data_IF_135187440694
#
_entry.id   IF_135187440694
#
_cell.length_a   1.000
_cell.length_b   1.000
_cell.length_c   1.000
_cell.angle_alpha   90.00
_cell.angle_beta   90.00
_cell.angle_gamma   90.00
#
_symmetry.space_group_name_H-M   'P 1'
#
loop_
_entity.id
_entity.type
_entity.pdbx_description
1 polymer ?
#
# COMPACT_ATOMS: atom_id res chain seq x y z
N UNK A 1 22.97 16.19 -13.29
CA UNK A 1 22.97 15.28 -11.87
C UNK A 1 21.52 15.56 -11.20
N UNK A 2 20.99 16.21 -11.61
CA UNK A 2 19.42 16.76 -11.04
C UNK A 2 18.79 15.83 -11.59
N UNK A 3 18.85 15.24 -12.77
CA UNK A 3 17.86 14.16 -13.76
C UNK A 3 17.80 13.08 -12.60
N UNK A 4 19.26 12.37 -12.23
CA UNK A 4 19.19 11.30 -11.85
C UNK A 4 18.78 11.58 -10.04
N UNK A 5 19.10 12.65 -9.39
CA UNK A 5 18.51 12.83 -7.94
C UNK A 5 16.98 12.84 -7.93
N UNK A 6 16.03 13.31 -8.92
CA UNK A 6 14.65 13.06 -9.02
C UNK A 6 14.27 12.07 -10.00
N UNK A 7 15.05 11.24 -10.30
CA UNK A 7 15.12 9.62 -10.73
C UNK A 7 15.20 8.74 -9.13
N UNK A 8 16.07 9.35 -8.76
CA UNK A 8 16.33 8.30 -7.27
C UNK A 8 15.02 8.55 -6.47
N UNK A 9 14.70 9.83 -6.51
CA UNK A 9 13.77 10.33 -5.48
C UNK A 9 12.28 9.86 -5.70
N UNK A 10 12.31 9.79 -7.22
CA UNK A 10 10.80 9.35 -7.63
C UNK A 10 10.96 7.06 -7.42
N UNK A 11 12.37 6.53 -7.50
CA UNK A 11 12.15 5.56 -7.28
C UNK A 11 11.70 5.13 -5.94
N UNK A 12 12.14 5.91 -4.81
CA UNK A 12 12.10 6.16 -3.44
C UNK A 12 10.17 5.98 -3.47
N UNK A 13 9.78 7.02 -3.74
CA UNK A 13 8.48 7.67 -3.65
C UNK A 13 7.83 6.26 -4.51
N UNK A 14 8.26 5.75 -5.27
CA UNK A 14 7.28 4.77 -5.82
C UNK A 14 7.86 3.63 -5.33
N UNK A 15 8.68 3.75 -4.65
CA UNK A 15 8.69 2.25 -3.76
C UNK A 15 7.92 1.93 -2.64
N UNK A 16 7.27 3.19 -1.93
CA UNK A 16 6.23 3.37 -1.36
C UNK A 16 4.95 2.99 -1.48
N UNK A 17 4.65 3.44 -3.03
CA UNK A 17 3.59 3.18 -3.79
C UNK A 17 3.35 2.14 -4.00
N UNK A 18 4.26 1.22 -4.33
CA UNK A 18 4.64 -0.32 -4.38
C UNK A 18 3.91 -1.10 -3.40
N UNK A 19 4.59 -0.67 -2.06
CA UNK A 19 4.21 -1.56 -1.24
C UNK A 19 2.98 -1.41 -0.77
N UNK A 20 2.41 -0.49 -0.66
CA UNK A 20 0.82 -0.03 -0.63
C UNK A 20 0.13 -1.12 -2.04
N UNK A 21 0.64 -0.75 -2.94
CA UNK A 21 -0.11 -1.12 -4.05
C UNK A 21 0.12 -2.93 -3.97
N UNK A 22 0.87 -3.89 -3.62
CA UNK A 22 0.78 -5.12 -3.43
C UNK A 22 0.02 -5.47 -2.22
N UNK A 23 -0.31 -4.19 -1.14
CA UNK A 23 -1.22 -4.86 0.05
C UNK A 23 -2.74 -4.92 -0.97
N UNK A 24 -2.91 -4.01 -2.01
CA UNK A 24 -4.31 -3.64 -2.47
C UNK A 24 -4.15 -4.88 -3.35
N UNK A 25 -3.12 -5.12 -3.83
CA UNK A 25 -3.64 -6.57 -5.24
C UNK A 25 -3.85 -7.68 -4.51
N UNK A 26 -2.97 -7.87 -3.31
CA UNK A 26 -3.01 -9.04 -2.36
C UNK A 26 -4.64 -9.43 -2.00
N UNK A 27 -5.55 -8.23 -1.87
CA UNK A 27 -6.56 -7.75 -1.09
C UNK A 27 -7.52 -8.16 -2.59
N UNK A 28 -7.49 -7.20 -3.44
CA UNK A 28 -8.24 -7.52 -4.57
C UNK A 28 -8.44 -8.54 -4.90
N UNK A 29 -7.17 -9.46 -5.36
CA UNK A 29 -6.91 -10.38 -6.15
C UNK A 29 -7.56 -11.78 -5.36
N UNK A 30 -7.55 -11.56 -4.35
CA UNK A 30 -8.04 -12.91 -3.11
C UNK A 30 -9.50 -12.60 -3.05
N UNK A 31 -9.99 -12.01 -2.40
CA UNK A 31 -11.06 -11.14 -1.72
C UNK A 31 -12.12 -10.89 -2.77
N UNK A 32 -11.41 -9.87 -4.01
CA UNK A 32 -11.97 -9.70 -4.84
C UNK A 32 -13.75 -7.93 -4.61
N UNK A 33 -12.53 -7.49 -3.60
CA UNK A 33 -13.13 -6.72 -2.92
C UNK A 33 -12.09 -5.43 -2.94
N UNK A 34 -13.16 -3.92 -2.82
CA UNK A 34 -12.14 -3.03 -2.84
C UNK A 34 -11.61 -2.56 -1.63
N UNK A 35 -10.98 -2.45 -0.84
CA UNK A 35 -10.82 -1.82 0.22
C UNK A 35 -10.16 -0.26 0.89
N UNK A 36 -11.07 0.64 0.35
CA UNK A 36 -10.58 1.93 0.90
C UNK A 36 -10.02 2.21 1.92
N UNK A 37 -10.48 1.92 2.87
CA UNK A 37 -9.65 1.88 4.41
C UNK A 37 -8.02 1.56 4.39
N UNK A 38 -7.60 1.22 3.54
CA UNK A 38 -6.37 0.83 3.59
C UNK A 38 -5.56 2.06 3.16
N UNK A 39 -5.97 2.66 2.82
CA UNK A 39 -5.28 3.82 2.91
C UNK A 39 -5.14 4.58 4.30
N UNK A 40 -6.23 4.37 5.29
CA UNK A 40 -6.04 4.83 7.16
C UNK A 40 -5.68 3.67 7.63
N UNK A 41 -5.38 2.21 7.24
CA UNK A 41 -4.19 1.81 8.00
C UNK A 41 -3.20 2.24 7.99
N UNK A 42 -2.28 2.95 6.45
CA UNK A 42 -1.37 3.03 6.42
C UNK A 42 -1.39 3.99 7.24
N UNK A 43 -1.99 5.02 7.58
CA UNK A 43 -2.02 6.82 8.75
C UNK A 43 -1.99 5.82 10.22
N UNK A 44 -2.79 4.67 10.41
CA UNK A 44 -3.02 3.80 11.78
C UNK A 44 -1.42 3.79 12.12
N UNK A 45 -0.45 2.89 11.29
CA UNK A 45 0.85 2.55 11.31
C UNK A 45 1.38 3.58 11.49
N UNK A 46 1.48 4.72 11.09
CA UNK A 46 2.10 5.73 11.07
C UNK A 46 2.48 6.63 12.35
N UNK A 47 0.55 6.54 12.98
CA UNK A 47 0.43 7.11 14.19
C UNK A 47 1.21 6.27 15.29
N UNK A 48 0.73 4.79 15.22
CA UNK A 48 0.73 3.48 16.08
C UNK A 48 2.70 4.02 16.44
N UNK A 49 3.53 3.88 15.33
CA UNK A 49 4.64 3.64 15.33
C UNK A 49 5.37 5.37 16.29
N UNK A 50 4.48 6.45 15.94
CA UNK A 50 4.43 7.67 16.23
C UNK A 50 4.75 7.43 18.00
N UNK A 51 3.87 7.05 18.24
CA UNK A 51 3.65 6.75 19.77
C UNK A 51 4.27 6.21 20.43
N UNK A 52 4.74 5.33 19.92
CA UNK A 52 6.06 3.82 20.33
C UNK A 52 7.22 4.78 20.58
N UNK A 53 7.17 5.59 19.39
CA UNK A 53 8.47 6.14 19.28
C UNK A 53 8.74 7.39 20.19
N UNK A 54 7.79 8.34 20.39
CA UNK A 54 7.49 9.87 21.14
C UNK A 54 7.46 9.80 22.23
N UNK A 55 5.94 8.78 22.38
CA UNK A 55 5.72 8.85 23.95
C UNK A 55 6.61 7.50 24.45
N UNK A 56 6.72 6.38 24.22
CA UNK A 56 6.71 4.78 25.00
C UNK A 56 8.78 5.30 24.72
N UNK A 57 9.27 6.10 24.23
CA UNK A 57 10.42 5.74 23.63
C UNK A 57 11.58 4.25 23.06
N UNK A 58 10.69 3.88 22.85
CA UNK A 58 11.03 2.59 22.30
C UNK A 58 11.78 2.59 20.86
N UNK A 59 12.95 1.95 20.89
CA UNK A 59 13.72 1.53 19.54
C UNK A 59 13.50 1.79 18.37
N UNK A 60 13.18 2.64 17.43
CA UNK A 60 13.08 2.29 16.01
C UNK A 60 12.17 0.77 15.10
N UNK A 61 13.20 -0.14 15.49
CA UNK A 61 12.58 -1.34 15.00
C UNK A 61 11.59 -1.96 16.07
N UNK A 62 11.56 -1.72 17.29
CA UNK A 62 10.36 -2.06 18.42
C UNK A 62 8.97 -1.44 17.94
N UNK A 63 9.02 -0.04 17.57
CA UNK A 63 7.99 1.00 16.98
C UNK A 63 7.58 0.36 16.06
N UNK A 64 8.14 -0.05 14.84
CA UNK A 64 7.64 -0.27 13.80
C UNK A 64 7.51 -1.94 13.66
N UNK A 65 7.78 -3.00 14.26
CA UNK A 65 7.22 -3.71 14.65
C UNK A 65 5.88 -4.44 15.26
N UNK A 66 5.38 -2.98 16.14
CA UNK A 66 4.42 -2.59 17.24
C UNK A 66 3.29 -2.31 16.06
N UNK A 67 3.60 -1.14 14.89
CA UNK A 67 2.91 -0.37 13.83
C UNK A 67 2.19 -1.76 13.30
N UNK A 68 3.33 -2.80 13.29
CA UNK A 68 2.92 -4.14 12.27
C UNK A 68 1.89 -4.64 12.79
N UNK A 69 2.00 -5.40 14.16
CA UNK A 69 1.11 -6.24 14.68
C UNK A 69 -0.23 -5.35 15.11
N UNK A 70 0.10 -4.45 15.09
CA UNK A 70 -1.82 -3.53 16.08
C UNK A 70 -2.41 -3.26 14.27
N UNK A 71 -2.00 -3.32 13.19
CA UNK A 71 -2.31 -2.95 12.21
C UNK A 71 -2.71 -4.11 11.49
N UNK A 72 -2.05 -5.35 11.65
CA UNK A 72 -2.64 -6.90 11.35
C UNK A 72 -3.47 -7.13 12.06
N UNK A 73 -3.79 -6.83 12.99
CA UNK A 73 -4.96 -6.95 14.23
C UNK A 73 -6.11 -6.50 13.70
N UNK A 74 -5.90 -5.22 13.23
CA UNK A 74 -6.91 -3.80 12.87
C UNK A 74 -7.53 -4.43 11.36
N UNK A 75 -6.60 -4.93 10.88
CA UNK A 75 -6.99 -5.54 9.01
C UNK A 75 -7.89 -6.55 9.41
N UNK A 76 -7.70 -7.31 10.46
CA UNK A 76 -8.23 -8.83 10.80
C UNK A 76 -9.78 -8.44 11.55
N UNK A 77 -9.65 -7.41 12.12
CA UNK A 77 -10.95 -6.57 12.80
C UNK A 77 -11.90 -6.03 11.41
N UNK A 78 -11.24 -5.20 10.87
CA UNK A 78 -11.96 -4.73 9.42
C UNK A 78 -12.73 -5.68 8.76
N UNK A 79 -11.71 -6.78 8.37
CA UNK A 79 -12.09 -7.74 7.77
C UNK A 79 -13.04 -8.11 8.51
N UNK A 80 -13.28 -8.82 9.51
CA UNK A 80 -14.41 -9.36 9.98
C UNK A 80 -15.63 -8.56 9.95
N UNK A 81 -15.59 -7.29 11.21
CA UNK A 81 -16.39 -6.69 11.63
C UNK A 81 -17.80 -6.04 9.86
N UNK A 82 -16.64 -5.63 8.77
CA UNK A 82 -17.38 -4.51 8.01
C UNK A 82 -16.74 -5.47 6.44
N UNK A 83 -16.09 -6.33 6.23
CA UNK A 83 -15.97 -6.82 4.91
C UNK A 83 -16.97 -8.63 4.72
N UNK A 84 -16.57 -9.29 5.88
CA UNK A 84 -17.01 -10.55 5.97
C UNK A 84 -18.25 -10.33 5.86
N UNK A 85 -19.85 -9.66 6.37
CA UNK A 85 -20.74 -9.68 6.22
C UNK A 85 -21.56 -9.83 5.39
N UNK A 86 -20.81 -8.94 4.31
CA UNK A 86 -21.01 -7.82 2.99
C UNK A 86 -20.59 -9.07 1.61
N UNK A 87 -19.98 -10.56 2.14
CA UNK A 87 -19.42 -11.07 1.00
C UNK A 87 -20.17 -11.76 0.27
N UNK A 88 -21.80 -11.86 0.18
CA UNK A 88 -22.40 -11.88 -0.84
C UNK A 88 -23.39 -10.59 -1.33
N UNK A 89 -23.20 -9.40 -0.78
CA UNK A 89 -23.47 -8.20 -1.16
C UNK A 89 -23.25 -7.79 -2.66
N UNK A 90 -23.55 -7.20 -3.29
CA UNK A 90 -23.68 -6.54 -4.26
C UNK A 90 -22.45 -5.30 -4.01
N UNK A 91 -21.09 -5.05 -5.16
CA UNK A 91 -20.00 -4.40 -4.93
C UNK A 91 -20.22 -3.03 -4.80
N UNK A 92 -21.60 -2.59 -4.76
CA UNK A 92 -21.64 -1.18 -4.28
C UNK A 92 -21.93 -1.19 -3.13
N UNK A 93 -22.71 -2.17 -2.20
CA UNK A 93 -22.66 -2.02 -0.59
C UNK A 93 -20.72 -2.32 0.15
N UNK A 94 -20.52 -3.16 -0.53
CA UNK A 94 -19.04 -3.29 -0.38
C UNK A 94 -17.73 -1.93 -0.30
N UNK A 95 -18.20 -1.43 -1.03
CA UNK A 95 -17.49 -0.06 -1.53
C UNK A 95 -17.66 0.70 -0.59
N UNK A 96 -19.25 1.33 -0.41
CA UNK A 96 -20.05 2.21 0.43
C UNK A 96 -19.46 2.10 1.61
N UNK A 97 -19.34 0.56 2.70
CA UNK A 97 -18.67 0.16 3.68
C UNK A 97 -17.19 0.83 3.62
N UNK A 98 -16.43 0.55 2.68
CA UNK A 98 -15.13 0.57 2.78
C UNK A 98 -14.95 2.58 3.16
N UNK A 99 -15.64 3.04 2.21
CA UNK A 99 -15.54 4.43 2.25
C UNK A 99 -15.89 4.70 3.92
N UNK A 100 -17.02 3.93 4.62
CA UNK A 100 -17.25 4.44 5.70
C UNK A 100 -16.53 3.96 7.33
N UNK A 101 -15.60 2.80 6.29
CA UNK A 101 -14.86 2.62 7.70
C UNK A 101 -13.43 3.34 7.64
N UNK A 102 -13.09 4.05 6.06
CA UNK A 102 -12.35 5.18 5.75
C UNK A 102 -12.63 6.29 6.93
N UNK A 103 -13.82 7.05 6.64
CA UNK A 103 -13.77 8.28 7.56
C UNK A 103 -13.97 7.93 8.84
N UNK A 104 -14.81 6.47 9.47
CA UNK A 104 -14.71 6.01 10.59
C UNK A 104 -13.11 6.44 11.08
N UNK A 105 -12.20 5.62 10.83
CA UNK A 105 -10.23 5.50 11.24
C UNK A 105 -10.14 6.99 10.67
N UNK A 106 -10.35 7.82 10.00
CA UNK A 106 -10.12 9.57 10.00
C UNK A 106 -10.54 9.77 11.34
N UNK A 107 -11.94 10.31 11.24
CA UNK A 107 -12.46 10.64 12.65
C UNK A 107 -11.91 10.56 13.89
N UNK A 108 -11.80 8.92 13.96
CA UNK A 108 -11.42 8.46 15.18
C UNK A 108 -10.02 8.97 15.28
N UNK A 109 -9.44 9.31 14.29
CA UNK A 109 -7.64 9.43 14.51
C UNK A 109 -7.84 11.54 14.75
N UNK A 110 -8.67 11.97 14.35
CA UNK A 110 -9.13 13.11 14.38
C UNK A 110 -9.40 13.73 15.87
N UNK A 111 -10.09 12.66 16.62
CA UNK A 111 -10.55 12.54 17.96
C UNK A 111 -9.45 12.65 18.65
N UNK A 112 -8.55 11.38 18.50
CA UNK A 112 -7.39 11.42 19.41
C UNK A 112 -6.51 11.93 18.96
N UNK A 113 -5.89 12.16 18.44
CA UNK A 113 -4.57 13.03 17.90
C UNK A 113 -4.67 14.54 17.22
N UNK A 114 -5.89 15.05 17.41
CA UNK A 114 -6.16 16.10 17.14
C UNK A 114 -5.68 16.51 15.44
N UNK A 115 -6.16 17.82 14.86
CA UNK A 115 -5.86 17.96 13.05
C UNK A 115 -4.41 18.47 12.80
N UNK A 116 -3.90 18.85 14.01
CA UNK A 116 -2.54 19.76 13.95
C UNK A 116 -1.97 18.65 13.40
N UNK A 117 -0.30 18.98 12.34
CA UNK A 117 0.43 18.19 11.58
C UNK A 117 1.26 17.68 12.81
N UNK A 118 1.69 16.51 12.89
CA UNK A 118 2.90 16.01 13.68
C UNK A 118 4.16 15.66 13.00
N UNK A 119 5.15 16.31 13.38
CA UNK A 119 6.65 16.43 12.96
C UNK A 119 6.94 14.46 13.34
N UNK A 120 7.10 14.27 12.58
CA UNK A 120 7.24 12.54 12.57
C UNK A 120 9.22 12.21 12.54
N UNK A 121 9.39 11.97 13.64
CA UNK A 121 10.67 11.11 13.92
C UNK A 121 11.34 10.13 12.84
N UNK A 122 12.15 10.67 11.84
CA UNK A 122 12.71 9.81 10.35
C UNK A 122 13.40 8.58 11.59
N UNK A 123 13.07 7.22 10.99
CA UNK A 123 12.88 5.83 11.31
C UNK A 123 15.30 5.87 11.67
N UNK A 124 15.57 6.12 10.05
CA UNK A 124 17.04 5.66 10.03
C UNK A 124 17.04 7.76 9.27
N UNK A 125 17.84 8.28 10.00
CA UNK A 125 18.64 9.59 9.81
C UNK A 125 20.51 9.45 9.06
N UNK A 126 20.02 9.94 7.69
CA UNK A 126 21.62 10.48 7.66
C UNK A 126 21.40 10.43 6.01
N UNK A 127 22.56 10.87 5.30
CA UNK A 127 22.78 10.37 3.80
C UNK A 127 24.04 9.94 3.13
N UNK A 128 23.96 9.15 2.02
CA UNK A 128 25.33 9.03 1.49
C UNK A 128 25.42 9.89 0.29
N UNK A 129 26.97 10.55 0.69
CA UNK A 129 27.16 11.51 -1.07
C UNK A 129 27.54 10.44 -1.41
N UNK A 130 27.51 10.77 -2.82
CA UNK A 130 27.90 9.74 -4.74
C UNK A 130 28.14 11.14 -5.67
N UNK A 131 29.51 10.75 -5.55
CA UNK A 131 30.29 11.37 -6.98
C UNK A 131 30.92 13.05 -6.42
N UNK A 132 31.53 12.64 -5.15
CA UNK A 132 31.91 13.91 -4.62
C UNK A 132 31.12 14.96 -4.04
N UNK A 133 30.05 14.20 -2.89
CA UNK A 133 28.94 15.25 -3.06
C UNK A 133 27.86 15.84 -3.70
N UNK A 134 28.09 15.66 -5.16
CA UNK A 134 27.14 15.84 -6.24
C UNK A 134 25.68 15.61 -6.50
N UNK A 135 25.71 14.22 -5.95
CA UNK A 135 24.58 13.21 -5.51
C UNK A 135 24.62 13.36 -4.14
N UNK A 136 23.41 13.55 -3.26
CA UNK A 136 23.01 13.05 -1.83
C UNK A 136 21.44 12.29 -1.79
N UNK A 137 21.77 11.05 -1.36
CA UNK A 137 20.97 10.25 -1.22
C UNK A 137 20.87 9.74 0.04
N UNK A 138 19.36 10.27 1.02
CA UNK A 138 18.92 9.38 1.58
C UNK A 138 19.25 7.92 2.33
N UNK A 139 19.65 7.59 3.31
CA UNK A 139 19.65 6.45 3.86
C UNK A 139 17.73 6.14 3.78
N UNK A 140 17.12 6.40 4.33
CA UNK A 140 15.61 6.55 4.11
C UNK A 140 15.21 6.14 2.82
N UNK A 141 15.61 6.76 1.53
CA UNK A 141 15.60 6.23 -0.11
C UNK A 141 16.17 5.04 0.04
N UNK A 142 17.04 4.68 0.52
CA UNK A 142 17.71 3.29 0.24
C UNK A 142 17.08 2.22 1.02
N UNK A 143 16.48 2.43 1.99
CA UNK A 143 15.97 1.84 3.42
C UNK A 143 14.67 0.99 2.34
N UNK A 144 13.84 2.37 1.73
CA UNK A 144 12.57 2.17 1.61
C UNK A 144 12.69 1.37 0.06
N UNK A 145 13.80 1.48 -0.65
CA UNK A 145 14.01 0.68 -2.09
C UNK A 145 13.99 -0.88 -1.89
N UNK A 146 14.93 -0.89 -0.70
CA UNK A 146 15.66 -2.36 -0.68
C UNK A 146 14.54 -3.12 0.04
N UNK A 147 13.49 -2.31 0.94
CA UNK A 147 12.23 -3.08 1.96
C UNK A 147 11.19 -3.36 0.66
N UNK A 148 11.27 -2.36 -0.12
CA UNK A 148 10.28 -3.08 -1.43
C UNK A 148 10.49 -4.30 -2.11
N UNK A 149 11.71 -4.27 -2.69
CA UNK A 149 12.26 -5.16 -3.44
C UNK A 149 12.43 -6.14 -2.45
N UNK A 150 12.74 -6.54 -1.06
CA UNK A 150 12.70 -7.84 -0.30
C UNK A 150 11.33 -7.97 -0.12
N UNK A 151 10.40 -7.41 0.01
CA UNK A 151 8.54 -7.64 0.24
C UNK A 151 8.43 -8.30 -1.33
N UNK A 152 8.56 -7.14 -2.08
CA UNK A 152 8.01 -8.21 -3.30
C UNK A 152 8.69 -9.69 -3.94
N UNK A 153 9.71 -10.15 -3.68
CA UNK A 153 10.30 -11.45 -3.79
C UNK A 153 9.74 -11.99 -2.73
N UNK A 154 9.84 -11.50 -1.40
CA UNK A 154 8.77 -12.84 -0.26
C UNK A 154 7.27 -12.99 -0.90
N UNK A 155 6.76 -11.87 -0.39
CA UNK A 155 5.73 -12.10 -1.57
C UNK A 155 5.43 -12.79 -2.34
N UNK A 156 5.87 -12.71 -3.78
CA UNK A 156 5.69 -14.10 -4.24
C UNK A 156 6.23 -14.94 -4.17
N UNK A 157 6.97 -15.36 -3.32
CA UNK A 157 7.81 -16.75 -2.81
C UNK A 157 6.26 -17.42 -2.44
N UNK A 158 5.97 -16.57 -1.10
CA UNK A 158 4.84 -16.82 0.00
C UNK A 158 3.97 -17.65 -1.14
N UNK A 159 3.15 -16.77 -1.35
CA UNK A 159 1.88 -16.97 -2.44
C UNK A 159 2.54 -17.90 -3.49
N UNK A 160 3.47 -18.34 -4.05
CA UNK A 160 4.03 -18.73 -4.91
C UNK A 160 3.97 -20.96 -4.46
N UNK A 161 4.90 -20.33 -3.17
CA UNK A 161 5.67 -22.03 -2.32
C UNK A 161 4.51 -22.22 -1.05
N UNK A 162 3.83 -21.73 -0.42
CA UNK A 162 3.38 -21.42 0.67
C UNK A 162 1.97 -22.46 0.64
N UNK A 163 1.49 -23.23 1.61
CA UNK A 163 -0.04 -23.76 1.71
C UNK A 163 -0.82 -22.60 1.46
N UNK A 164 -1.03 -21.57 2.45
CA UNK A 164 -1.76 -20.30 2.67
C UNK A 164 -1.22 -19.53 1.35
N UNK A 165 -0.19 -19.76 0.32
CA UNK A 165 -0.27 -19.06 -1.04
C UNK A 165 -1.50 -20.02 -1.88
N UNK A 166 -1.15 -20.85 -2.10
CA UNK A 166 -1.50 -22.18 -2.98
C UNK A 166 -3.47 -22.04 -2.28
N UNK A 167 -3.94 -22.03 -1.38
CA UNK A 167 -5.60 -21.54 -1.13
C UNK A 167 -5.85 -20.17 -0.99
N UNK A 168 -4.89 -18.92 -0.79
CA UNK A 168 -5.10 -17.45 -1.65
C UNK A 168 -5.78 -17.82 -3.15
N UNK A 169 -4.60 -18.82 -3.62
CA UNK A 169 -4.66 -18.91 -5.47
C UNK A 169 -5.72 -19.43 -6.10
N UNK A 170 -6.14 -20.62 -5.47
CA UNK A 170 -7.44 -21.45 -5.33
C UNK A 170 -8.33 -20.58 -5.25
N UNK A 171 -8.80 -20.16 -3.90
CA UNK A 171 -9.78 -18.32 -3.23
C UNK A 171 -10.20 -17.33 -4.66
N UNK A 172 -8.59 -17.31 -5.42
CA UNK A 172 -8.61 -16.30 -6.42
C UNK A 172 -9.69 -16.59 -8.07
N UNK A 173 -9.32 -17.76 -7.92
CA UNK A 173 -10.24 -18.76 -9.25
C UNK A 173 -11.36 -18.45 -9.06
N UNK A 174 -11.83 -19.39 -7.75
CA UNK A 174 -13.36 -19.96 -7.69
C UNK A 174 -13.63 -20.17 -5.77
N UNK A 175 -13.99 -19.32 -5.54
CA UNK A 175 -14.23 -19.78 -3.97
C UNK A 175 -14.92 -20.91 -3.18
N UNK A 176 -15.84 -21.23 -4.62
CA UNK A 176 -17.29 -22.53 -4.13
C UNK A 176 -16.06 -23.52 -4.37
N UNK A 177 -15.36 -23.88 -5.13
CA UNK A 177 -14.70 -25.12 -5.71
C UNK A 177 -13.53 -24.96 -4.61
N UNK A 178 -12.95 -23.89 -4.51
CA UNK A 178 -11.63 -23.95 -2.93
C UNK A 178 -12.39 -24.43 -1.88
N UNK A 179 -13.73 -23.88 -1.78
CA UNK A 179 -14.66 -24.92 -0.09
C UNK A 179 -14.56 -26.25 -0.30
N UNK A 180 -15.23 -26.98 -1.96
CA UNK A 180 -15.56 -28.39 -1.72
C UNK A 180 -14.14 -28.58 -1.96
N UNK A 181 -13.42 -28.39 -2.10
CA UNK A 181 -11.52 -29.24 -1.90
C UNK A 181 -11.04 -28.67 -0.03
N UNK A 182 -12.27 -28.38 0.62
CA UNK A 182 -11.71 -28.42 1.60
C UNK A 182 -10.58 -27.18 2.71
N UNK A 183 -10.54 -26.10 1.36
CA UNK A 183 -9.71 -24.90 1.53
C UNK A 183 -11.06 -23.94 3.13
N UNK A 184 -10.51 -23.59 3.99
CA UNK A 184 -11.20 -22.46 4.32
C UNK A 184 -11.14 -21.52 3.80
N UNK A 185 -11.71 -20.98 3.50
CA UNK A 185 -11.80 -19.66 2.68
C UNK A 185 -12.22 -18.37 3.44
N UNK A 186 -12.40 -18.38 4.54
CA UNK A 186 -12.80 -17.36 5.77
C UNK A 186 -11.50 -17.29 5.99
N UNK A 187 -10.60 -18.35 6.50
CA UNK A 187 -9.49 -18.12 7.04
C UNK A 187 -8.62 -17.71 6.08
N UNK A 188 -8.62 -17.79 4.67
CA UNK A 188 -7.73 -17.62 3.69
C UNK A 188 -7.74 -15.97 3.32
N UNK A 189 -8.83 -15.26 3.57
CA UNK A 189 -9.53 -13.90 3.29
C UNK A 189 -9.10 -13.23 4.40
N UNK A 190 -9.22 -13.69 5.56
CA UNK A 190 -8.77 -12.85 6.76
C UNK A 190 -6.92 -13.05 6.99
N UNK A 191 -7.05 -14.08 6.71
CA UNK A 191 -4.82 -14.07 6.53
C UNK A 191 -4.82 -12.76 5.38
N UNK A 192 -5.32 -12.83 4.03
CA UNK A 192 -5.39 -11.76 2.99
C UNK A 192 -5.10 -10.26 3.26
N UNK A 193 -6.15 -10.02 4.70
CA UNK A 193 -6.37 -8.59 5.26
C UNK A 193 -5.25 -8.45 6.21
N UNK A 194 -4.35 -9.33 7.11
CA UNK A 194 -3.59 -9.42 7.59
C UNK A 194 -2.34 -8.88 6.94
N UNK A 195 -1.97 -9.72 6.15
CA UNK A 195 -0.92 -9.28 4.90
C UNK A 195 -0.82 -8.46 4.69
N UNK A 196 -1.97 -7.74 3.96
CA UNK A 196 -2.36 -6.60 3.62
C UNK A 196 -1.93 -5.26 4.26
N UNK A 197 -2.95 -5.27 5.33
CA UNK A 197 -2.60 -4.78 6.56
C UNK A 197 -1.26 -4.21 7.38
N UNK A 198 -0.49 -5.38 7.60
CA UNK A 198 1.06 -5.13 8.00
C UNK A 198 2.25 -4.71 6.97
N UNK A 199 1.61 -4.65 5.27
CA UNK A 199 2.49 -4.09 4.24
C UNK A 199 1.63 -2.64 4.81
N UNK A 200 0.60 -2.34 4.85
CA UNK A 200 0.30 -0.89 4.76
C UNK A 200 0.81 -0.13 6.28
N UNK A 201 1.14 -0.89 7.48
CA UNK A 201 1.86 -0.60 8.17
C UNK A 201 3.35 -0.10 7.83
N UNK A 202 3.81 -1.14 7.35
CA UNK A 202 5.11 -0.92 6.82
C UNK A 202 5.39 0.35 5.92
N UNK A 203 4.76 0.58 5.26
CA UNK A 203 4.71 1.70 3.87
C UNK A 203 4.24 3.20 5.06
N UNK A 204 3.49 3.00 5.93
CA UNK A 204 2.90 4.22 6.56
C UNK A 204 3.84 4.66 7.55
N UNK A 205 4.90 3.70 7.81
CA UNK A 205 6.24 4.12 9.04
C UNK A 205 7.22 4.90 7.78
N UNK A 206 7.54 4.18 6.47
CA UNK A 206 8.45 4.96 5.70
C UNK A 206 8.17 5.99 5.02
N UNK A 207 6.46 6.01 4.46
CA UNK A 207 6.10 7.42 4.11
C UNK A 207 6.23 8.38 5.35
N UNK A 208 5.81 8.36 6.58
CA UNK A 208 5.94 9.42 7.63
C UNK A 208 7.48 9.90 7.58
N UNK A 209 8.43 9.00 7.29
CA UNK A 209 9.81 9.14 7.51
C UNK A 209 10.46 9.58 6.65
N UNK A 210 10.17 9.54 5.47
CA UNK A 210 9.98 10.48 4.13
C UNK A 210 9.29 12.03 4.13
N UNK A 211 8.37 11.85 4.94
CA UNK A 211 7.78 12.85 4.70
C UNK A 211 7.92 14.20 5.93
N UNK A 212 8.06 12.91 7.21
CA UNK A 212 8.40 13.99 8.46
C UNK A 212 7.57 14.83 8.88
N UNK A 213 6.07 14.09 8.76
CA UNK A 213 4.93 14.58 8.39
C UNK A 213 3.55 14.07 8.90
N UNK A 214 2.98 13.68 10.14
CA UNK A 214 2.00 12.78 10.08
C UNK A 214 0.92 13.82 10.53
N UNK A 215 -0.79 13.34 10.07
CA UNK A 215 -1.98 14.12 9.96
C UNK A 215 -2.59 12.87 9.85
N UNK A 216 -3.66 12.88 10.37
CA UNK A 216 -5.14 12.29 10.27
C UNK A 216 -5.72 12.06 8.54
N UNK A 217 -5.13 12.93 7.41
CA UNK A 217 -5.53 12.58 6.42
C UNK A 217 -3.90 11.83 5.77
N UNK A 218 -3.05 11.96 6.40
CA UNK A 218 -1.87 10.97 5.72
C UNK A 218 -1.71 10.40 4.53
N UNK A 219 -2.56 8.93 5.07
CA UNK A 219 -3.14 7.93 4.03
C UNK A 219 -4.15 8.30 3.25
N UNK A 220 -4.79 9.19 3.07
CA UNK A 220 -5.78 9.04 1.48
C UNK A 220 -5.11 9.47 0.37
N UNK A 221 -4.48 10.10 0.42
CA UNK A 221 -3.92 10.45 -0.96
C UNK A 221 -2.71 9.76 -1.56
N UNK A 222 -1.97 8.80 -0.96
CA UNK A 222 -0.94 7.90 -0.94
C UNK A 222 -2.14 6.76 -1.57
N UNK A 223 -2.67 6.15 -0.61
CA UNK A 223 -4.25 5.27 -0.64
C UNK A 223 -4.59 5.28 -2.50
N UNK A 224 -4.89 6.23 -2.42
CA UNK A 224 -5.62 6.43 -4.07
C UNK A 224 -4.25 6.48 -5.17
N UNK A 225 -3.75 7.02 -4.84
CA UNK A 225 -2.09 6.71 -5.72
C UNK A 225 -1.61 5.28 -6.01
N UNK A 226 -1.75 4.81 -5.18
CA UNK A 226 -0.93 2.84 -4.84
C UNK A 226 -2.04 2.34 -5.21
N UNK A 227 -3.58 2.48 -5.14
CA UNK A 227 -4.76 1.59 -5.74
C UNK A 227 -4.68 1.90 -7.42
N UNK A 228 -4.50 3.11 -7.76
CA UNK A 228 -3.80 3.69 -9.02
C UNK A 228 -2.81 2.93 -9.71
N UNK A 229 -1.69 2.63 -8.84
CA UNK A 229 -0.69 2.08 -9.71
C UNK A 229 -1.10 0.43 -9.67
N UNK A 230 -1.74 -0.23 -8.68
CA UNK A 230 -2.49 -1.46 -8.37
C UNK A 230 -3.23 -1.94 -9.38
N UNK A 231 -3.53 -1.04 -10.26
CA UNK A 231 -4.32 -0.62 -11.68
C UNK A 231 -3.57 -0.89 -12.84
N UNK A 232 -3.07 0.41 -12.55
CA UNK A 232 -2.25 0.50 -13.79
C UNK A 232 -1.21 -0.77 -13.81
N UNK A 233 -0.01 -1.45 -12.99
CA UNK A 233 0.35 -2.37 -12.93
C UNK A 233 -0.60 -3.72 -13.28
N UNK A 234 -2.04 -3.94 -13.02
CA UNK A 234 -2.41 -4.85 -12.92
C UNK A 234 -3.26 -5.65 -12.10
N UNK A 235 -4.19 -5.18 -11.53
CA UNK A 235 -5.05 -5.66 -10.10
C UNK A 235 -4.67 -7.29 -10.01
N UNK A 236 -4.15 -7.78 -9.06
CA UNK A 236 -3.85 -9.56 -9.21
C UNK A 236 -2.46 -9.75 -9.30
N UNK A 237 -1.66 -9.19 -10.37
CA UNK A 237 -0.52 -9.33 -10.57
C UNK A 237 0.70 -8.45 -9.40
N UNK A 238 1.33 -9.53 -8.51
CA UNK A 238 2.02 -9.22 -7.79
C UNK A 238 3.67 -8.34 -8.30
N UNK A 239 4.17 -8.59 -9.21
CA UNK A 239 4.94 -7.94 -10.24
C UNK A 239 4.36 -6.60 -11.01
N UNK A 240 3.21 -7.08 -11.40
CA UNK A 240 2.53 -5.47 -11.88
C UNK A 240 2.02 -4.61 -11.13
N UNK A 241 1.97 -4.64 -9.78
CA UNK A 241 1.43 -3.64 -8.68
C UNK A 241 3.11 -3.65 -8.24
N UNK A 242 4.56 -4.06 -8.24
CA UNK A 242 5.25 -3.92 -8.19
C UNK A 242 5.85 -2.34 -9.46
N UNK A 243 5.68 -3.06 -10.53
CA UNK A 243 6.27 -2.08 -11.40
C UNK A 243 5.35 -1.09 -11.71
N UNK A 244 4.05 -0.72 -11.58
CA UNK A 244 2.77 -0.07 -11.58
C UNK A 244 3.52 1.41 -10.40
N UNK A 245 3.49 0.93 -9.19
CA UNK A 245 3.73 1.79 -8.20
C UNK A 245 5.66 2.47 -8.47
N UNK A 246 6.53 1.55 -8.65
CA UNK A 246 7.39 2.37 -9.35
C UNK A 246 7.34 2.87 -10.56
N UNK A 247 6.46 3.11 -11.34
CA UNK A 247 6.65 3.92 -12.70
C UNK A 247 5.96 4.84 -12.17
N UNK A 248 4.90 5.24 -11.39
CA UNK A 248 3.94 6.51 -10.96
C UNK A 248 4.51 7.30 -10.15
N UNK A 249 5.76 6.60 -9.05
CA UNK A 249 6.34 7.21 -8.36
C UNK A 249 7.26 7.98 -9.24
N UNK A 250 7.91 7.67 -10.23
CA UNK A 250 9.02 8.17 -11.26
C UNK A 250 8.11 9.31 -12.04
N UNK A 251 6.43 8.94 -12.46
CA UNK A 251 5.92 9.99 -13.30
C UNK A 251 5.78 11.48 -12.15
N UNK A 252 5.04 11.19 -11.19
CA UNK A 252 4.96 11.57 -9.97
C UNK A 252 6.44 12.76 -9.82
N UNK A 253 7.52 12.17 -9.40
CA UNK A 253 8.79 12.71 -9.28
C UNK A 253 8.94 13.83 -10.48
N UNK A 254 9.45 13.79 -11.67
CA UNK A 254 9.33 13.73 -13.37
C UNK A 254 8.61 14.99 -13.39
N UNK A 255 7.20 14.86 -12.94
CA UNK A 255 6.22 15.62 -13.16
C UNK A 255 6.53 17.20 -12.11
N UNK A 256 6.89 16.72 -10.90
CA UNK A 256 6.77 17.86 -9.82
C UNK A 256 8.30 18.68 -9.94
N UNK A 257 9.21 17.91 -10.93
CA UNK A 257 10.60 18.46 -10.94
C UNK A 257 10.37 19.59 -12.31
N UNK A 258 9.95 18.89 -13.39
CA UNK A 258 9.91 19.39 -14.83
C UNK A 258 8.91 20.22 -15.12
N UNK A 259 7.32 20.02 -14.61
CA UNK A 259 5.79 20.50 -15.01
C UNK A 259 5.53 21.37 -13.99
N UNK A 260 5.24 21.00 -12.97
CA UNK A 260 4.52 21.54 -11.93
C UNK A 260 3.90 20.49 -10.83
N UNK A 261 4.39 21.30 -9.60
CA UNK A 261 3.85 20.86 -8.04
C UNK A 261 2.44 20.13 -8.21
N UNK A 262 1.97 21.43 -8.48
CA UNK A 262 0.12 21.32 -8.20
C UNK A 262 -0.42 20.30 -9.64
N UNK A 263 0.42 20.38 -10.47
CA UNK A 263 0.05 19.71 -11.59
C UNK A 263 -0.03 18.07 -11.66
N UNK A 264 1.27 17.81 -10.62
CA UNK A 264 1.27 16.32 -10.60
C UNK A 264 0.62 15.05 -10.45
N UNK A 265 -0.42 15.26 -9.40
CA UNK A 265 -1.89 14.69 -9.11
C UNK A 265 -2.02 14.12 -10.34
N UNK A 266 -2.24 15.45 -10.96
CA UNK A 266 -3.56 15.67 -12.49
C UNK A 266 -2.79 14.39 -13.31
N UNK A 267 -1.59 14.76 -13.81
CA UNK A 267 -0.80 13.66 -14.85
C UNK A 267 -0.40 12.53 -14.52
N UNK A 268 -0.30 11.98 -12.87
CA UNK A 268 -0.42 10.90 -12.14
C UNK A 268 -2.09 9.76 -12.82
N UNK A 269 -2.89 10.36 -12.59
CA UNK A 269 -4.44 9.94 -12.53
C UNK A 269 -4.63 9.80 -14.62
N UNK A 270 -3.94 10.84 -15.50
CA UNK A 270 -4.06 11.52 -16.46
C UNK A 270 -3.53 9.79 -17.05
N UNK A 271 -2.19 9.91 -16.74
CA UNK A 271 -1.51 8.20 -17.13
C UNK A 271 -2.01 7.26 -16.92
N UNK A 272 -2.65 6.85 -15.67
CA UNK A 272 -3.47 6.09 -15.66
C UNK A 272 -4.76 6.02 -16.87
N UNK A 273 -5.60 6.05 -16.75
CA UNK A 273 -6.68 6.66 -17.79
C UNK A 273 -6.14 6.26 -18.84
N UNK A 274 -4.71 7.23 -19.90
CA UNK A 274 -4.43 6.71 -21.02
C UNK A 274 -3.61 5.59 -21.22
N UNK A 275 -3.63 5.01 -20.12
CA UNK A 275 -2.95 3.25 -20.10
C UNK A 275 -3.84 2.31 -19.84
N UNK A 276 -5.00 2.56 -18.97
CA UNK A 276 -6.59 1.70 -18.80
C UNK A 276 -6.99 2.14 -20.71
N UNK A 277 -7.33 2.82 -20.89
CA UNK A 277 -7.91 2.88 -22.63
C UNK A 277 -7.00 2.13 -23.69
N UNK A 278 -5.67 2.10 -23.70
CA UNK A 278 -5.00 1.32 -24.26
C UNK A 278 -4.60 -0.28 -23.79
N UNK A 279 -4.69 -0.09 -22.79
CA UNK A 279 -4.27 -1.93 -21.49
C UNK A 279 -5.27 -1.93 -20.47
N UNK A 280 -6.94 -2.37 -20.86
CA UNK A 280 -7.65 -2.27 -19.91
C UNK A 280 -7.02 -3.54 -18.96
N UNK A 281 -6.51 -4.34 -19.24
CA UNK A 281 -5.75 -5.16 -17.52
C UNK A 281 -4.67 -4.66 -17.32
N UNK A 282 -4.05 -3.26 -17.17
CA UNK A 282 -3.15 -3.23 -16.70
C UNK A 282 -2.05 -3.19 -17.89
N UNK A 283 -0.74 -2.91 -17.21
CA UNK A 283 0.87 -3.44 -17.81
C UNK A 283 0.80 -5.44 -17.39
N UNK A 284 0.78 -6.11 -16.62
CA UNK A 284 0.77 -7.26 -16.48
C UNK A 284 -0.37 -7.55 -16.17
N UNK A 285 -0.81 -7.27 -16.18
CA UNK A 285 -2.79 -7.83 -15.88
C UNK A 285 -3.03 -9.00 -16.97
N UNK A 286 -3.83 -9.98 -16.52
CA UNK A 286 -4.56 -11.30 -17.08
C UNK A 286 -5.81 -10.93 -17.94
N UNK A 287 -5.77 -10.80 -19.18
CA UNK A 287 -7.56 -10.09 -19.82
C UNK A 287 -8.13 -11.89 -19.16
N UNK A 288 -9.03 -11.79 -18.54
CA UNK A 288 -10.31 -13.05 -18.21
C UNK A 288 -11.09 -12.37 -18.86
N UNK A 289 -11.86 -13.06 -19.76
CA UNK A 289 -12.98 -13.04 -20.56
C UNK A 289 -14.23 -13.16 -19.66
N UNK A 290 -15.31 -12.30 -19.28
CA UNK A 290 -16.51 -13.24 -18.73
C UNK A 290 -16.73 -14.18 -19.05
N UNK A 291 -16.71 -14.89 -18.24
CA UNK A 291 -18.04 -16.22 -19.26
C UNK A 291 -19.36 -15.96 -19.04
N UNK A 292 -19.97 -15.04 -20.00
CA UNK A 292 -21.29 -15.51 -20.68
C UNK A 292 -22.40 -16.76 -19.92
#
# INVERSE_FOLDING_TARGET
MEFLSYLISGISLGSVYAIIALGYTMVYGIAKMLNFAHGDVIMIGGYVSFCAMFYLGLPNIVAVLMAVVVCTVLGIVIERLAYKPLRSAPSLAVLITAIGVSYFLQNSALLIWKAAARSYPPVVTGAVKIFGGKLTVSYISLLTISACVVIMIALTLFVSKSKMGKAMRACSEDKAAAQLMGINVNATISATFAIGSALAAIAGVLLCSFNTSLMPTTGSMPGIKAFTAAVFGGIGSIPGAFLGGLLLGVIEAMAKAYISTNLANSIVFAVLIVVLLVKPAGLLGKYVPEKV
#
